data_IF_443867497019
#
_entry.id   IF_443867497019
#
_cell.length_a   1.000
_cell.length_b   1.000
_cell.length_c   1.000
_cell.angle_alpha   90.00
_cell.angle_beta   90.00
_cell.angle_gamma   90.00
#
_symmetry.space_group_name_H-M   'P 1'
#
loop_
_entity.id
_entity.type
_entity.pdbx_description
1 polymer ?
#
# COMPACT_ATOMS: atom_id res chain seq x y z
N UNK A 1 16.78 -14.92 -1.62
CA UNK A 1 16.02 -14.81 -0.74
C UNK A 1 14.70 -13.70 -1.41
N UNK A 2 13.42 -14.34 -1.47
CA UNK A 2 12.57 -13.29 -2.08
C UNK A 2 12.25 -12.58 -0.62
N UNK A 3 11.40 -11.60 -0.83
CA UNK A 3 10.49 -10.56 0.06
C UNK A 3 9.44 -10.00 -0.54
N UNK A 4 8.41 -11.24 0.01
CA UNK A 4 6.94 -10.90 -0.26
C UNK A 4 6.11 -9.72 0.38
N UNK A 5 5.32 -8.79 -0.21
CA UNK A 5 4.54 -7.24 0.24
C UNK A 5 5.20 -6.52 0.45
N UNK A 6 6.13 -5.89 -0.28
CA UNK A 6 7.10 -5.10 0.21
C UNK A 6 6.45 -3.96 0.66
N UNK A 7 4.90 -3.85 0.07
CA UNK A 7 4.54 -2.56 0.51
C UNK A 7 4.08 -2.41 1.73
N UNK A 8 3.66 -3.65 2.82
CA UNK A 8 3.64 -3.37 4.07
C UNK A 8 4.05 -1.93 4.88
N UNK A 9 5.65 -1.78 4.46
CA UNK A 9 6.28 -0.69 4.86
C UNK A 9 6.74 -1.34 6.46
N UNK A 10 6.39 -2.63 6.88
CA UNK A 10 7.47 -2.77 8.15
C UNK A 10 8.57 -2.49 8.33
N UNK A 11 8.92 -2.15 9.84
CA UNK A 11 10.06 -2.09 10.48
C UNK A 11 10.95 -3.19 9.92
N UNK A 12 10.54 -4.80 10.08
CA UNK A 12 11.60 -5.90 9.39
C UNK A 12 12.11 -5.76 7.87
N UNK A 13 10.79 -5.05 7.15
CA UNK A 13 10.98 -5.28 5.58
C UNK A 13 11.79 -3.87 5.39
N UNK A 14 12.12 -2.96 6.17
CA UNK A 14 12.90 -2.16 5.65
C UNK A 14 14.48 -2.24 6.31
N UNK A 15 14.59 -2.99 6.86
CA UNK A 15 15.93 -3.19 8.06
C UNK A 15 16.14 -4.48 6.93
N UNK A 16 15.66 -5.13 6.36
CA UNK A 16 16.03 -6.71 6.29
C UNK A 16 16.45 -5.68 4.45
N UNK A 17 15.85 -4.99 3.84
CA UNK A 17 16.27 -3.90 2.69
C UNK A 17 17.70 -3.56 2.41
N UNK A 18 17.84 -2.49 3.78
CA UNK A 18 18.50 -1.95 4.05
C UNK A 18 19.98 -2.82 4.12
N UNK A 19 19.62 -4.11 4.56
CA UNK A 19 20.98 -4.93 5.30
C UNK A 19 21.62 -5.53 3.91
N UNK A 20 20.42 -5.80 3.27
CA UNK A 20 20.48 -6.64 1.92
C UNK A 20 21.25 -6.20 1.06
N UNK A 21 21.06 -4.85 0.67
CA UNK A 21 21.75 -3.77 -0.34
C UNK A 21 23.08 -4.04 0.08
N UNK A 22 23.44 -4.07 1.46
CA UNK A 22 25.01 -4.38 1.61
C UNK A 22 25.86 -5.25 1.37
N UNK A 23 24.61 -6.48 1.81
CA UNK A 23 25.24 -7.90 1.82
C UNK A 23 25.22 -8.33 0.23
N UNK A 24 24.75 -7.59 -0.70
CA UNK A 24 24.81 -8.12 -1.79
C UNK A 24 25.97 -7.89 -2.95
N UNK A 25 26.73 -6.50 -2.29
CA UNK A 25 28.16 -6.11 -2.79
C UNK A 25 29.26 -7.53 -2.09
N UNK A 26 28.79 -7.86 -1.36
CA UNK A 26 29.91 -8.79 -0.70
C UNK A 26 29.89 -10.17 -0.88
N UNK A 27 28.44 -10.89 -1.19
CA UNK A 27 28.00 -11.90 -1.62
C UNK A 27 27.24 -12.05 -3.26
N UNK A 28 28.50 -11.99 -3.98
CA UNK A 28 27.73 -12.08 -5.27
C UNK A 28 26.99 -13.24 -5.62
N UNK A 29 27.11 -14.78 -5.23
CA UNK A 29 26.06 -15.53 -5.49
C UNK A 29 24.86 -15.33 -4.79
N UNK A 30 24.37 -14.09 -3.93
CA UNK A 30 23.12 -14.36 -3.25
C UNK A 30 22.53 -13.30 -4.45
N UNK A 31 21.03 -14.19 -4.71
CA UNK A 31 20.04 -13.62 -5.35
C UNK A 31 18.93 -12.74 -4.33
N UNK A 32 18.44 -11.76 -4.70
CA UNK A 32 17.54 -11.36 -4.36
C UNK A 32 16.13 -10.99 -4.85
N UNK A 33 15.00 -11.11 -4.66
CA UNK A 33 13.47 -10.56 -5.50
C UNK A 33 12.70 -10.17 -4.44
N UNK A 34 12.53 -9.04 -4.97
CA UNK A 34 11.11 -8.20 -4.21
C UNK A 34 9.87 -8.13 -4.87
N UNK A 35 8.95 -8.36 -4.51
CA UNK A 35 7.82 -8.43 -4.77
C UNK A 35 6.93 -7.46 -3.75
N UNK A 36 5.77 -7.22 -4.59
CA UNK A 36 4.60 -6.39 -4.12
C UNK A 36 3.14 -5.87 -5.31
N UNK A 37 2.28 -5.67 -4.87
CA UNK A 37 1.14 -5.60 -5.44
C UNK A 37 1.00 -3.84 -6.12
N UNK A 38 1.56 -3.02 -5.06
CA UNK A 38 0.98 -1.41 -4.73
C UNK A 38 2.22 -0.46 -4.95
N UNK A 39 3.66 -1.05 -4.87
CA UNK A 39 4.99 -0.24 -4.62
C UNK A 39 4.83 0.32 -5.91
N UNK A 40 5.67 1.27 -5.67
CA UNK A 40 6.62 2.65 -6.70
C UNK A 40 8.08 1.71 -6.98
N UNK A 41 8.14 0.90 -7.82
CA UNK A 41 8.84 0.05 -8.07
C UNK A 41 10.32 0.49 -8.71
N UNK A 42 10.13 1.76 -9.17
CA UNK A 42 11.15 2.61 -9.80
C UNK A 42 12.29 3.12 -8.63
N UNK A 43 10.95 3.38 -7.56
CA UNK A 43 12.21 3.60 -6.05
C UNK A 43 13.13 2.35 -5.63
N UNK A 44 12.43 1.43 -5.72
CA UNK A 44 13.19 0.36 -5.52
C UNK A 44 14.64 -0.58 -6.35
N UNK A 45 13.96 -0.08 -7.52
CA UNK A 45 14.92 -0.24 -8.84
C UNK A 45 16.00 0.74 -8.82
N UNK A 46 15.89 1.63 -8.60
CA UNK A 46 17.09 2.79 -8.26
C UNK A 46 17.27 2.47 -7.48
N UNK A 47 17.17 2.37 -5.34
CA UNK A 47 18.24 1.66 -4.32
C UNK A 47 18.48 0.54 -4.46
N UNK A 48 18.24 -0.32 -5.68
CA UNK A 48 19.10 -1.74 -6.03
C UNK A 48 19.66 -1.42 -7.19
N UNK A 49 20.60 -0.60 -8.10
CA UNK A 49 21.25 -0.44 -8.85
C UNK A 49 21.13 -0.55 -9.90
N UNK A 50 19.58 0.34 -10.18
CA UNK A 50 18.81 0.02 -11.70
C UNK A 50 18.45 -1.58 -11.86
N UNK A 51 18.21 -2.25 -10.28
CA UNK A 51 17.57 -3.79 -10.72
C UNK A 51 16.56 -3.38 -11.77
N UNK A 52 16.66 -4.63 -12.40
CA UNK A 52 15.43 -4.68 -13.36
C UNK A 52 13.94 -5.10 -12.61
N UNK A 53 12.85 -4.37 -13.22
CA UNK A 53 11.43 -4.22 -13.31
C UNK A 53 10.83 -5.16 -13.77
N UNK A 54 10.18 -6.55 -13.48
CA UNK A 54 9.31 -7.59 -13.76
C UNK A 54 7.89 -7.05 -13.41
N UNK A 55 6.97 -6.21 -14.61
CA UNK A 55 5.43 -6.38 -13.96
C UNK A 55 4.94 -7.61 -14.77
N UNK A 56 3.72 -8.31 -13.86
CA UNK A 56 3.45 -9.30 -14.30
C UNK A 56 1.49 -9.08 -14.41
N UNK A 57 1.14 -8.85 -15.24
CA UNK A 57 -0.34 -8.48 -15.44
C UNK A 57 -1.09 -9.40 -14.93
N UNK A 58 -2.24 -9.23 -13.89
CA UNK A 58 -2.80 -10.47 -13.19
C UNK A 58 -4.51 -10.13 -14.18
N UNK A 59 -4.71 -11.54 -14.23
CA UNK A 59 -6.44 -11.17 -14.83
C UNK A 59 -7.28 -10.63 -13.44
N UNK A 60 -7.64 -9.82 -13.18
CA UNK A 60 -8.91 -9.72 -12.36
C UNK A 60 -10.29 -9.90 -12.74
N UNK A 61 -11.20 -10.39 -11.86
CA UNK A 61 -12.00 -10.57 -11.82
C UNK A 61 -13.16 -9.30 -11.31
N UNK A 62 -14.31 -8.96 -12.17
CA UNK A 62 -15.48 -7.50 -11.80
C UNK A 62 -15.42 -7.82 -10.14
N UNK A 63 -15.09 -6.95 -9.39
CA UNK A 63 -15.18 -6.52 -7.31
C UNK A 63 -16.01 -5.33 -8.17
N UNK A 64 -17.08 -5.74 -6.95
CA UNK A 64 -18.23 -4.68 -6.60
C UNK A 64 -17.98 -4.21 -5.43
N UNK A 65 -17.79 -2.48 -5.44
CA UNK A 65 -17.30 -1.74 -4.80
C UNK A 65 -18.67 -1.07 -3.73
N UNK A 66 -19.07 -1.54 -2.53
CA UNK A 66 -20.24 -1.81 -1.89
C UNK A 66 -19.37 -0.64 -0.55
N UNK A 67 -20.44 0.47 -0.26
CA UNK A 67 -20.29 1.37 1.11
C UNK A 67 -21.47 1.18 1.78
N UNK A 68 -21.13 1.28 3.14
CA UNK A 68 -21.90 1.36 4.14
C UNK A 68 -22.58 2.88 3.91
N UNK A 69 -23.82 3.10 4.36
CA UNK A 69 -24.34 4.50 4.59
C UNK A 69 -24.09 5.13 5.93
N UNK A 70 -24.14 5.98 6.22
CA UNK A 70 -23.69 6.67 7.35
C UNK A 70 -24.17 6.46 7.83
N UNK A 71 -24.02 6.76 9.42
CA UNK A 71 -25.28 5.86 10.41
C UNK A 71 -26.12 7.19 10.87
N UNK A 72 -26.56 7.86 10.05
CA UNK A 72 -27.59 9.05 10.20
C UNK A 72 -28.85 8.96 9.62
N UNK A 73 -29.50 8.09 9.13
CA UNK A 73 -30.59 7.64 8.46
C UNK A 73 -31.75 6.89 8.88
N UNK A 74 -32.05 6.45 10.18
CA UNK A 74 -32.94 5.63 10.84
C UNK A 74 -33.97 5.79 12.23
N UNK A 75 -33.40 7.77 12.63
CA UNK A 75 -33.84 8.40 13.19
C UNK A 75 -34.38 9.26 12.84
N UNK A 76 -35.80 8.82 12.35
CA UNK A 76 -37.27 10.43 12.04
C UNK A 76 -37.28 11.13 13.78
N UNK A 77 -36.56 12.10 14.10
CA UNK A 77 -36.98 13.01 14.68
C UNK A 77 -35.82 14.40 14.69
N UNK A 78 -37.06 15.17 14.32
CA UNK A 78 -36.58 16.71 13.58
C UNK A 78 -35.36 17.17 14.48
N UNK A 79 -34.28 16.61 14.53
CA UNK A 79 -33.13 17.38 15.25
C UNK A 79 -32.20 17.01 14.78
N UNK A 80 -32.09 16.07 13.54
CA UNK A 80 -31.08 15.42 12.89
C UNK A 80 -30.19 16.82 11.21
N UNK A 81 -31.11 17.66 10.98
CA UNK A 81 -31.13 19.02 10.27
C UNK A 81 -30.13 19.89 10.41
N UNK A 82 -29.94 20.20 12.13
CA UNK A 82 -28.82 21.12 12.34
C UNK A 82 -27.45 20.53 12.52
N UNK A 83 -27.52 19.11 12.62
CA UNK A 83 -25.92 18.46 13.00
C UNK A 83 -25.39 18.27 11.01
N UNK A 84 -26.33 17.96 10.22
CA UNK A 84 -25.60 18.15 8.65
C UNK A 84 -25.24 19.37 8.24
N UNK A 85 -25.79 20.34 8.41
CA UNK A 85 -25.00 21.90 8.64
C UNK A 85 -23.65 21.73 9.24
N UNK A 86 -23.86 21.55 10.82
CA UNK A 86 -22.16 21.40 11.27
C UNK A 86 -21.37 20.70 10.88
N UNK A 87 -21.70 19.12 10.14
CA UNK A 87 -20.74 18.39 9.70
C UNK A 87 -20.18 19.15 8.41
N UNK A 88 -20.73 19.88 7.32
CA UNK A 88 -20.02 20.51 6.71
C UNK A 88 -19.05 21.43 6.67
N UNK A 89 -19.78 22.33 8.17
CA UNK A 89 -18.58 23.00 8.10
C UNK A 89 -17.63 23.02 9.05
N UNK A 90 -17.75 21.47 9.68
CA UNK A 90 -16.17 21.22 10.04
C UNK A 90 -15.04 20.37 9.50
N UNK A 91 -16.00 20.47 8.06
CA UNK A 91 -15.03 19.15 7.21
C UNK A 91 -14.02 20.57 5.79
N UNK A 92 -14.34 22.07 6.14
CA UNK A 92 -13.81 22.98 5.28
C UNK A 92 -12.71 23.25 6.28
#
# INVERSE_FOLDING_TARGET
IIIDEAHERSLNIDFILGYLKNLLAKRPDLKVIITSATIDPQRFSKHFNNAPIIEVSGRTYPVEVRYRPPADTASNDTEAQNDQLQGIFDAV
#
